data_IF_574674532501
#
_entry.id   IF_574674532501
#
_cell.length_a   1.000
_cell.length_b   1.000
_cell.length_c   1.000
_cell.angle_alpha   90.00
_cell.angle_beta   90.00
_cell.angle_gamma   90.00
#
_symmetry.space_group_name_H-M   'P 1'
#
loop_
_entity.id
_entity.type
_entity.pdbx_description
1 polymer ?
#
# COMPACT_ATOMS: atom_id res chain seq x y z
N UNK A 1 -6.92 -5.67 -5.18
CA UNK A 1 -7.07 -4.56 -5.65
C UNK A 1 -8.70 -4.21 -5.06
N UNK A 2 -8.72 -2.85 -4.17
CA UNK A 2 -10.10 -2.69 -3.92
C UNK A 2 -10.38 -1.50 -4.29
N UNK A 3 -11.90 -1.18 -4.10
CA UNK A 3 -12.81 -0.28 -4.72
C UNK A 3 -11.99 1.61 -4.41
N UNK A 4 -11.12 1.71 -2.95
CA UNK A 4 -10.30 2.37 -2.64
C UNK A 4 -8.84 2.61 -3.33
N UNK A 5 -8.19 1.94 -3.34
CA UNK A 5 -7.20 1.88 -4.39
C UNK A 5 -6.52 1.19 -5.79
N UNK A 6 -7.64 1.15 -6.65
CA UNK A 6 -8.10 0.69 -7.92
C UNK A 6 -8.70 -1.10 -7.89
N UNK A 7 -9.48 -0.76 -9.36
CA UNK A 7 -10.32 -1.87 -9.65
C UNK A 7 -9.59 -3.12 -9.86
N UNK A 8 -8.41 -1.85 -10.72
CA UNK A 8 -7.94 -2.82 -12.37
C UNK A 8 -6.23 -2.65 -11.95
N UNK A 9 -5.58 -3.87 -11.79
CA UNK A 9 -4.73 -4.09 -11.77
C UNK A 9 -3.74 -3.55 -12.71
N UNK A 10 -4.23 -3.65 -13.62
CA UNK A 10 -3.46 -3.40 -14.98
C UNK A 10 -3.30 -1.79 -15.39
N UNK A 11 -4.01 -1.03 -14.42
CA UNK A 11 -4.04 0.56 -14.49
C UNK A 11 -2.49 0.96 -14.01
N UNK A 12 -1.81 1.71 -15.14
CA UNK A 12 -0.79 2.35 -14.41
C UNK A 12 -1.20 3.25 -13.85
N UNK A 13 -2.08 4.23 -14.06
CA UNK A 13 -2.47 5.42 -13.19
C UNK A 13 -2.59 5.22 -11.68
N UNK A 14 -2.91 3.98 -11.88
CA UNK A 14 -3.46 3.60 -10.34
C UNK A 14 -2.11 2.98 -9.71
N UNK A 15 -1.35 2.63 -10.08
CA UNK A 15 -0.01 2.34 -9.48
C UNK A 15 1.17 3.57 -9.19
N UNK A 16 0.54 4.29 -10.12
CA UNK A 16 1.69 5.66 -9.92
C UNK A 16 0.68 6.49 -8.25
N UNK A 17 -0.25 6.29 -8.82
CA UNK A 17 -1.18 6.90 -7.74
C UNK A 17 -0.94 6.42 -6.17
N UNK A 18 -0.52 5.03 -6.44
CA UNK A 18 -0.20 4.45 -5.34
C UNK A 18 1.39 4.69 -4.74
N UNK A 19 2.45 4.99 -5.75
CA UNK A 19 3.61 4.72 -5.41
C UNK A 19 3.83 6.47 -4.93
N UNK A 20 3.23 7.61 -5.44
CA UNK A 20 3.13 8.95 -5.18
C UNK A 20 2.38 9.06 -3.62
N UNK A 21 1.63 8.25 -3.31
CA UNK A 21 0.93 8.15 -2.18
C UNK A 21 1.81 7.30 -1.06
N UNK A 22 2.33 6.63 -1.60
CA UNK A 22 3.67 5.99 -0.39
C UNK A 22 4.84 6.42 -0.39
N UNK A 23 5.27 7.56 -1.38
CA UNK A 23 6.44 8.61 -1.33
C UNK A 23 7.71 7.46 -1.95
N UNK A 24 7.72 6.31 -2.42
CA UNK A 24 8.62 5.53 -2.95
C UNK A 24 9.17 6.47 -3.87
N UNK A 25 10.52 6.57 -4.04
CA UNK A 25 11.72 6.74 -5.00
C UNK A 25 12.47 5.56 -5.00
N UNK A 26 13.46 5.12 -6.51
CA UNK A 26 13.39 6.09 -7.66
C UNK A 26 11.87 6.03 -8.40
N UNK A 27 11.68 6.87 -8.82
CA UNK A 27 10.43 6.57 -9.97
C UNK A 27 10.94 5.65 -11.05
N UNK A 28 9.89 4.36 -10.97
CA UNK A 28 10.41 3.63 -11.79
C UNK A 28 9.58 3.60 -13.70
N UNK A 29 10.45 3.46 -14.75
CA UNK A 29 10.06 3.78 -16.01
C UNK A 29 9.18 3.13 -16.38
N UNK A 30 9.07 1.75 -16.04
CA UNK A 30 7.77 0.50 -16.83
C UNK A 30 6.50 0.19 -15.27
N UNK A 31 5.55 -0.17 -15.77
CA UNK A 31 4.59 -1.22 -15.10
C UNK A 31 5.26 -2.24 -14.17
N UNK A 32 5.72 -3.09 -14.77
CA UNK A 32 6.17 -4.07 -13.90
C UNK A 32 7.37 -3.90 -12.42
N UNK A 33 8.22 -2.98 -13.26
CA UNK A 33 8.93 -2.39 -12.16
C UNK A 33 8.39 -1.83 -11.24
N UNK A 34 7.12 -1.10 -11.92
CA UNK A 34 6.33 -0.03 -10.26
C UNK A 34 5.56 -1.02 -9.82
N UNK A 35 5.20 -2.18 -10.37
CA UNK A 35 4.45 -3.58 -9.76
C UNK A 35 4.83 -3.56 -8.38
N UNK A 36 6.52 -4.33 -8.95
CA UNK A 36 7.71 -4.44 -7.98
C UNK A 36 8.06 -4.08 -6.82
N UNK A 37 8.73 -2.43 -7.21
CA UNK A 37 8.72 -1.85 -6.27
C UNK A 37 7.41 -2.05 -5.40
N UNK A 38 6.25 -1.49 -5.61
CA UNK A 38 5.43 -1.23 -4.80
C UNK A 38 4.48 -2.81 -4.04
N UNK A 39 4.71 -4.05 -4.31
CA UNK A 39 4.79 -4.97 -3.89
C UNK A 39 5.89 -5.98 -2.72
N UNK A 40 7.24 -5.32 -3.12
CA UNK A 40 8.23 -5.48 -2.09
C UNK A 40 8.00 -4.30 -0.99
N UNK A 41 7.02 -3.05 -1.23
CA UNK A 41 6.80 -1.88 0.03
C UNK A 41 5.86 -3.26 0.89
N UNK A 42 6.34 -3.24 2.32
CA UNK A 42 5.45 -3.85 3.17
C UNK A 42 4.66 -2.92 3.52
N UNK A 43 3.32 -2.96 3.82
CA UNK A 43 2.59 -1.75 4.19
C UNK A 43 1.73 -2.14 4.73
N UNK A 44 0.99 -1.92 5.93
CA UNK A 44 -0.72 -2.01 6.43
C UNK A 44 -1.66 -1.63 5.49
N UNK A 45 -2.68 -2.18 4.68
CA UNK A 45 -3.99 -1.82 4.51
C UNK A 45 -4.58 -0.78 5.03
N UNK A 46 -4.96 -0.96 6.27
CA UNK A 46 -6.06 -0.43 6.93
C UNK A 46 -5.38 1.02 7.05
N UNK A 47 -4.08 1.05 7.62
CA UNK A 47 -3.26 2.22 7.55
C UNK A 47 -2.85 3.18 6.12
N UNK A 48 -3.35 2.37 5.19
CA UNK A 48 -3.42 2.83 3.77
C UNK A 48 -4.82 3.62 3.85
N UNK A 49 -6.09 3.04 3.90
CA UNK A 49 -6.90 3.21 3.78
C UNK A 49 -7.79 4.33 4.52
N UNK A 50 -7.11 4.31 5.86
CA UNK A 50 -6.97 5.93 6.98
C UNK A 50 -6.76 7.19 6.45
N UNK A 51 -5.70 6.31 5.95
CA UNK A 51 -4.32 8.01 5.44
C UNK A 51 -5.35 8.35 4.32
N UNK A 52 -5.81 7.57 3.27
CA UNK A 52 -6.55 8.16 2.38
C UNK A 52 -7.59 9.03 2.74
N UNK A 53 -8.87 8.34 3.43
CA UNK A 53 -9.88 8.99 4.24
C UNK A 53 -9.39 10.32 5.28
N UNK A 54 -8.41 10.15 5.94
CA UNK A 54 -8.44 11.06 6.80
C UNK A 54 -6.99 12.25 6.92
N UNK A 55 -6.37 11.81 5.22
CA UNK A 55 -5.06 12.59 5.63
C UNK A 55 -3.84 11.80 6.86
N UNK A 56 -2.81 12.02 6.26
CA UNK A 56 -1.78 11.77 7.26
C UNK A 56 -0.50 10.55 6.44
N UNK A 57 0.64 10.36 7.41
CA UNK A 57 1.32 9.03 6.65
C UNK A 57 1.29 7.80 7.12
N UNK A 58 1.30 7.38 5.83
CA UNK A 58 1.35 5.80 5.83
C UNK A 58 2.96 4.85 6.27
N UNK A 59 2.78 3.97 7.58
CA UNK A 59 4.15 3.44 8.26
C UNK A 59 4.70 2.64 6.76
N UNK A 60 5.80 2.70 6.62
CA UNK A 60 6.60 1.73 5.34
C UNK A 60 7.54 0.70 6.15
N UNK A 61 7.30 -0.73 6.05
CA UNK A 61 7.72 -1.58 6.81
C UNK A 61 8.95 -2.40 6.03
N UNK A 62 9.96 -2.53 6.35
CA UNK A 62 11.31 -3.40 5.63
C UNK A 62 11.04 -4.43 5.62
N UNK A 63 10.19 -5.23 6.12
CA UNK A 63 10.44 -6.46 6.32
C UNK A 63 8.77 -6.98 6.82
N UNK A 64 8.23 -8.01 5.77
CA UNK A 64 7.12 -8.79 5.91
C UNK A 64 6.94 -9.32 7.95
N UNK A 65 7.90 -9.69 8.54
CA UNK A 65 7.61 -9.87 9.79
C UNK A 65 7.51 -8.76 10.74
N UNK A 66 8.33 -7.45 10.74
CA UNK A 66 7.75 -6.17 10.81
C UNK A 66 6.52 -6.07 10.75
N UNK A 67 6.30 -6.17 9.37
CA UNK A 67 4.23 -5.69 9.08
C UNK A 67 3.54 -6.48 10.05
N UNK A 68 4.03 -7.77 10.45
CA UNK A 68 2.98 -8.67 10.67
C UNK A 68 3.13 -8.36 12.26
N UNK A 69 4.12 -8.27 13.26
CA UNK A 69 4.34 -7.75 14.60
C UNK A 69 3.97 -6.65 14.30
N UNK A 70 3.77 -5.33 13.89
CA UNK A 70 2.65 -4.36 14.20
C UNK A 70 1.40 -4.29 14.20
N UNK A 71 1.05 -5.27 13.04
CA UNK A 71 -0.30 -5.47 12.91
C UNK A 71 -1.11 -6.45 13.58
N UNK A 72 -0.73 -6.98 14.56
CA UNK A 72 -0.76 -8.13 15.67
C UNK A 72 -0.80 -7.25 16.76
N UNK A 73 0.21 -6.47 17.50
CA UNK A 73 0.50 -5.60 18.17
C UNK A 73 -0.27 -4.71 18.48
N UNK A 74 -0.95 -3.52 17.59
CA UNK A 74 -1.94 -2.66 17.02
C UNK A 74 -3.17 -3.45 16.89
N UNK A 75 -3.45 -4.42 16.55
CA UNK A 75 -4.80 -4.97 16.16
C UNK A 75 -5.30 -4.04 14.95
N UNK A 76 -4.02 -4.14 13.91
CA UNK A 76 -4.70 -3.66 12.86
C UNK A 76 -5.18 -4.63 11.71
N UNK A 77 -5.78 -5.45 11.97
CA UNK A 77 -6.63 -6.35 10.59
C UNK A 77 -7.19 -5.40 10.08
N UNK A 78 -6.86 -5.83 8.14
CA UNK A 78 -7.90 -5.46 7.77
C UNK A 78 -9.13 -6.34 7.83
N UNK A 79 -10.43 -5.80 7.55
CA UNK A 79 -11.48 -6.07 7.91
C UNK A 79 -12.22 -7.12 6.38
N UNK A 80 -12.64 -8.21 6.69
CA UNK A 80 -13.18 -8.91 5.15
C UNK A 80 -13.70 -8.42 4.37
N UNK A 81 -14.51 -7.81 5.41
CA UNK A 81 -15.89 -6.75 4.46
C UNK A 81 -15.00 -5.91 3.56
N UNK A 82 -14.10 -5.69 3.47
CA UNK A 82 -13.56 -4.83 2.37
C UNK A 82 -12.28 -5.23 1.83
N UNK A 83 -12.19 -6.45 1.90
CA UNK A 83 -11.04 -7.36 1.31
C UNK A 83 -11.21 -7.98 -0.02
#
# INVERSE_FOLDING_TARGET
FNSSFGVDANDIATWEGIRKFLKLSPIPSDIESMRHVILDTHVNLSDMLDSKRNGGSVRLFQTKDELIDYTVQEGRYFPKEEA
#
